data_IF_849660435180
#
_entry.id   IF_849660435180
#
_cell.length_a   1.000
_cell.length_b   1.000
_cell.length_c   1.000
_cell.angle_alpha   90.00
_cell.angle_beta   90.00
_cell.angle_gamma   90.00
#
_symmetry.space_group_name_H-M   'P 1'
#
loop_
_entity.id
_entity.type
_entity.pdbx_description
1 polymer ?
#
# COMPACT_ATOMS: atom_id res chain seq x y z
N UNK A 1 14.75 -2.41 -15.13
CA UNK A 1 14.57 -1.05 -16.24
C UNK A 1 13.68 -0.31 -14.95
N UNK A 2 14.74 0.81 -14.80
CA UNK A 2 14.28 2.34 -13.40
C UNK A 2 12.68 2.30 -14.58
N UNK A 3 12.04 2.79 -14.00
CA UNK A 3 10.89 3.74 -14.16
C UNK A 3 10.24 4.53 -13.41
N UNK A 4 10.53 5.90 -13.65
CA UNK A 4 10.26 6.74 -12.98
C UNK A 4 8.26 7.36 -12.96
N UNK A 5 7.45 7.25 -11.87
CA UNK A 5 6.41 7.12 -11.99
C UNK A 5 5.58 7.16 -11.00
N UNK A 6 4.01 7.86 -10.58
CA UNK A 6 3.48 7.97 -9.55
C UNK A 6 2.03 7.35 -9.71
N UNK A 7 1.67 6.91 -8.73
CA UNK A 7 0.72 5.51 -8.38
C UNK A 7 0.10 6.18 -7.59
N UNK A 8 -1.10 6.11 -7.66
CA UNK A 8 -2.26 6.92 -6.33
C UNK A 8 -3.56 5.99 -7.03
N UNK A 9 -4.05 5.55 -5.25
CA UNK A 9 -5.47 5.03 -5.50
C UNK A 9 -6.05 5.93 -4.07
N UNK A 10 -7.75 6.35 -4.38
CA UNK A 10 -8.33 6.58 -3.69
C UNK A 10 -9.24 5.51 -3.31
N UNK A 11 -8.69 5.10 -1.72
CA UNK A 11 -9.90 3.82 -0.95
C UNK A 11 -10.88 4.73 -0.26
N UNK A 12 -12.07 3.72 -0.31
CA UNK A 12 -13.61 4.46 0.59
C UNK A 12 -13.39 3.06 1.23
N UNK A 13 -12.86 2.51 2.76
CA UNK A 13 -12.80 1.39 3.43
C UNK A 13 -13.03 1.54 4.97
N UNK A 14 -13.43 1.36 5.62
CA UNK A 14 -14.29 0.89 6.75
C UNK A 14 -14.46 0.03 7.27
N UNK A 15 -13.63 -0.97 7.39
CA UNK A 15 -14.09 -2.37 8.19
C UNK A 15 -14.29 -2.01 9.80
N UNK A 16 -15.10 -2.61 10.15
CA UNK A 16 -16.16 -2.98 11.64
C UNK A 16 -15.64 -4.08 11.98
N UNK A 17 -14.63 -4.98 11.74
CA UNK A 17 -14.28 -6.10 11.98
C UNK A 17 -13.03 -6.44 11.57
N UNK A 18 -11.98 -6.85 12.75
CA UNK A 18 -10.55 -6.98 12.75
C UNK A 18 -10.23 -7.66 11.65
N UNK A 19 -9.09 -7.71 11.26
CA UNK A 19 -8.27 -8.40 9.91
C UNK A 19 -8.78 -8.57 9.23
N UNK A 20 -9.73 -7.48 8.97
CA UNK A 20 -9.48 -7.34 7.36
C UNK A 20 -9.09 -6.21 6.60
N UNK A 21 -8.15 -6.20 5.64
CA UNK A 21 -7.38 -5.40 5.30
C UNK A 21 -7.73 -5.02 3.55
N UNK A 22 -7.15 -3.67 3.38
CA UNK A 22 -6.96 -3.21 2.01
C UNK A 22 -6.15 -2.52 1.89
N UNK A 23 -5.56 -2.50 0.17
CA UNK A 23 -4.78 -1.27 0.21
C UNK A 23 -3.68 -1.57 -1.34
N UNK A 24 -2.49 -1.10 -1.16
CA UNK A 24 -2.19 -1.24 -2.37
C UNK A 24 -0.93 -2.46 -2.36
N UNK A 25 -0.39 -3.46 -3.45
CA UNK A 25 0.66 -4.05 -3.47
C UNK A 25 1.03 -3.53 -4.55
N UNK A 26 2.68 -4.09 -4.75
CA UNK A 26 3.42 -3.88 -5.36
C UNK A 26 4.01 -5.46 -4.95
N UNK A 27 3.71 -6.01 -6.45
CA UNK A 27 3.79 -7.25 -6.51
C UNK A 27 4.73 -7.98 -7.58
N UNK A 28 5.83 -8.49 -7.02
CA UNK A 28 6.58 -9.24 -8.29
C UNK A 28 6.49 -10.63 -8.34
N UNK A 29 6.21 -11.20 -7.01
CA UNK A 29 6.28 -13.25 -7.10
C UNK A 29 5.69 -13.01 -6.05
N UNK A 30 4.83 -14.33 -5.40
CA UNK A 30 3.98 -14.61 -4.56
C UNK A 30 5.07 -14.47 -3.28
N UNK A 31 6.31 -14.35 -3.70
CA UNK A 31 6.87 -14.76 -2.54
C UNK A 31 7.70 -13.25 -2.10
N UNK A 32 7.70 -12.15 -2.83
CA UNK A 32 8.22 -11.26 -3.14
C UNK A 32 7.31 -9.76 -3.42
N UNK A 33 6.98 -9.77 -2.39
CA UNK A 33 5.88 -8.23 -2.57
C UNK A 33 5.93 -7.36 -1.35
N UNK A 34 5.42 -5.82 -1.46
CA UNK A 34 5.55 -5.13 -0.71
C UNK A 34 3.99 -4.83 -0.75
N UNK A 35 3.53 -4.48 0.27
CA UNK A 35 2.21 -3.90 0.59
C UNK A 35 2.09 -2.74 1.68
N UNK A 36 0.67 -1.92 1.21
CA UNK A 36 0.88 -0.85 1.97
C UNK A 36 -0.92 -1.18 2.52
N UNK A 37 -1.37 -1.04 3.85
CA UNK A 37 -2.40 -1.66 3.71
C UNK A 37 -3.27 -0.97 4.98
N UNK A 38 -4.44 -0.49 5.00
CA UNK A 38 -5.66 -0.11 6.24
C UNK A 38 -6.26 -1.29 7.00
N UNK A 39 -6.15 -1.51 7.83
CA UNK A 39 -7.18 -2.37 8.72
C UNK A 39 -6.98 -1.74 10.10
N UNK A 40 -8.37 -2.56 10.82
CA UNK A 40 -8.85 -1.48 12.15
C UNK A 40 -8.23 -3.24 13.11
N UNK A 41 -7.85 -2.47 13.81
CA UNK A 41 -7.59 -3.30 15.24
C UNK A 41 -7.70 -2.66 17.12
N UNK A 42 -8.69 -3.38 17.45
CA UNK A 42 -8.65 -3.10 19.01
C UNK A 42 -9.29 -1.18 18.83
N UNK A 43 -10.51 -1.57 18.31
CA UNK A 43 -10.94 -0.09 17.54
C UNK A 43 -10.04 1.10 17.27
N UNK A 44 -8.95 0.85 17.05
CA UNK A 44 -8.00 1.72 15.96
C UNK A 44 -8.25 1.27 14.37
N UNK A 45 -7.49 2.44 13.53
CA UNK A 45 -7.59 2.30 12.54
C UNK A 45 -5.41 2.61 12.13
N UNK A 46 -5.40 1.47 11.70
CA UNK A 46 -3.76 1.57 10.89
C UNK A 46 -3.47 1.85 9.65
N UNK A 47 -2.77 2.10 9.04
CA UNK A 47 -1.69 2.29 8.09
C UNK A 47 -0.57 1.33 8.09
N UNK A 48 -0.24 0.62 7.39
CA UNK A 48 1.09 -0.19 7.86
C UNK A 48 1.40 -0.51 6.21
N UNK A 49 3.02 -0.63 6.76
CA UNK A 49 3.39 -1.13 5.23
C UNK A 49 4.39 -2.76 5.56
N UNK A 50 3.77 -3.58 4.72
CA UNK A 50 4.51 -5.27 5.08
C UNK A 50 5.64 -5.57 3.60
N UNK A 51 6.43 -5.99 3.80
CA UNK A 51 7.13 -6.59 2.64
C UNK A 51 7.73 -8.04 3.72
N UNK A 52 7.19 -8.59 1.89
CA UNK A 52 7.33 -10.17 1.93
C UNK A 52 8.69 -10.38 1.13
N UNK A 53 9.71 -10.78 1.56
CA UNK A 53 10.80 -11.37 0.65
C UNK A 53 10.84 -13.11 0.57
N UNK A 54 11.97 -13.60 -0.39
CA UNK A 54 11.68 -14.84 -0.81
C UNK A 54 12.44 -15.79 1.35
N UNK A 55 11.57 -16.57 1.49
CA UNK A 55 12.46 -17.66 2.37
C UNK A 55 12.54 -16.44 3.70
N UNK A 56 11.69 -15.72 3.75
CA UNK A 56 11.38 -14.87 5.41
C UNK A 56 10.02 -14.68 5.46
N UNK A 57 9.63 -14.37 6.50
CA UNK A 57 8.30 -13.97 7.02
C UNK A 57 8.11 -12.67 6.82
N UNK A 58 6.98 -12.53 6.69
CA UNK A 58 6.29 -10.99 6.58
C UNK A 58 6.72 -10.36 7.53
N UNK A 59 7.36 -9.11 7.24
CA UNK A 59 7.49 -8.12 8.19
C UNK A 59 7.10 -7.34 7.95
N UNK A 60 6.83 -6.02 9.42
CA UNK A 60 6.27 -4.78 9.43
C UNK A 60 7.76 -3.54 9.09
N UNK A 61 7.12 -2.76 8.14
CA UNK A 61 8.62 -1.72 8.31
C UNK A 61 8.05 -0.68 8.80
N UNK A 62 6.85 -0.12 8.80
CA UNK A 62 5.86 1.16 9.53
C UNK A 62 4.45 0.85 10.01
N UNK A 63 4.39 1.19 10.91
CA UNK A 63 2.77 1.32 11.45
C UNK A 63 2.58 2.13 12.04
N UNK A 64 1.52 3.09 11.73
CA UNK A 64 1.05 4.51 11.78
C UNK A 64 -0.25 4.47 12.67
N UNK A 65 -0.93 5.07 13.21
CA UNK A 65 -2.42 5.56 13.85
C UNK A 65 -2.87 6.19 12.68
N UNK A 66 -4.06 5.79 12.09
CA UNK A 66 -5.06 7.06 11.41
C UNK A 66 -6.18 7.56 12.10
N UNK A 67 -5.59 8.81 12.67
CA UNK A 67 -6.27 9.68 13.92
C UNK A 67 -7.28 9.91 13.29
N UNK A 68 -8.94 10.10 13.86
CA UNK A 68 -9.88 10.43 13.03
C UNK A 68 -9.62 10.44 11.80
N UNK A 69 -9.65 8.99 11.25
CA UNK A 69 -10.27 8.16 9.78
C UNK A 69 -11.69 8.24 9.91
N UNK A 70 -11.75 8.67 8.54
CA UNK A 70 -13.73 8.54 8.03
C UNK A 70 -13.71 7.78 7.46
N UNK A 71 -12.76 6.96 7.04
CA UNK A 71 -13.12 5.53 6.07
C UNK A 71 -12.45 5.47 4.27
N UNK A 72 -11.94 7.37 4.60
CA UNK A 72 -11.52 7.21 2.92
C UNK A 72 -10.10 7.72 3.02
N UNK A 73 -9.12 7.25 2.44
CA UNK A 73 -7.86 7.65 2.11
C UNK A 73 -7.25 7.22 1.08
N UNK A 74 -6.35 8.23 0.23
CA UNK A 74 -5.62 8.19 -0.93
C UNK A 74 -4.16 7.58 -0.32
N UNK A 75 -3.67 6.42 -0.80
CA UNK A 75 -2.75 5.85 -0.78
C UNK A 75 -2.03 6.15 -2.11
N UNK A 76 -0.57 6.76 -2.27
CA UNK A 76 0.37 7.35 -3.18
C UNK A 76 2.10 6.70 -3.03
N UNK A 77 2.16 6.26 -4.65
CA UNK A 77 3.68 6.05 -4.58
C UNK A 77 4.32 6.47 -5.28
N UNK A 78 5.50 7.19 -5.15
CA UNK A 78 6.65 7.90 -6.07
C UNK A 78 7.82 7.05 -6.43
N UNK A 79 7.96 6.49 -7.26
CA UNK A 79 9.19 5.88 -8.02
C UNK A 79 9.95 7.37 -8.94
N UNK A 80 11.19 7.19 -8.25
CA UNK A 80 12.16 8.17 -8.32
C UNK A 80 13.56 7.62 -8.68
N UNK A 81 14.17 7.05 -9.66
CA UNK A 81 15.46 6.70 -9.89
C UNK A 81 15.63 5.40 -8.87
N UNK A 82 14.80 4.25 -8.59
CA UNK A 82 14.93 3.13 -8.19
C UNK A 82 14.34 3.35 -6.14
N UNK A 83 14.27 4.57 -6.06
CA UNK A 83 13.32 4.44 -4.56
C UNK A 83 12.10 4.82 -4.69
N UNK A 84 11.70 4.08 -4.26
CA UNK A 84 10.05 4.24 -3.75
C UNK A 84 9.71 4.84 -2.44
N UNK A 85 8.83 6.21 -2.53
CA UNK A 85 8.70 7.05 -1.24
C UNK A 85 7.05 6.76 -1.44
N UNK A 86 6.12 6.82 0.20
CA UNK A 86 4.89 6.24 -0.02
C UNK A 86 4.70 7.55 0.89
N UNK A 87 3.55 7.75 0.42
CA UNK A 87 2.52 9.06 1.29
C UNK A 87 0.97 8.52 1.34
N UNK A 88 0.43 9.47 1.55
CA UNK A 88 -1.12 8.46 2.42
C UNK A 88 -1.70 10.37 2.66
N UNK A 89 -2.75 10.27 2.04
CA UNK A 89 -3.92 11.44 2.57
C UNK A 89 -4.75 10.89 3.44
N UNK A 90 -5.69 12.26 4.23
CA UNK A 90 -6.56 11.90 4.83
C UNK A 90 -7.56 12.73 4.68
N UNK A 91 -7.84 13.64 3.70
CA UNK A 91 -8.36 14.97 3.54
C UNK A 91 -8.36 15.51 2.28
N UNK A 92 -8.81 14.10 1.56
CA UNK A 92 -8.94 13.91 -0.09
C UNK A 92 -8.30 14.49 -0.75
N UNK A 93 -6.73 14.61 -0.63
CA UNK A 93 -5.45 15.31 -1.09
C UNK A 93 -4.93 16.70 -1.02
N UNK A 94 -5.88 17.16 -0.20
CA UNK A 94 -5.49 18.51 0.19
C UNK A 94 -3.89 18.54 1.00
N UNK A 95 -3.77 17.43 1.81
CA UNK A 95 -2.44 17.49 2.31
C UNK A 95 -2.06 15.89 2.25
N UNK A 96 -0.47 15.48 1.81
CA UNK A 96 0.03 14.22 2.05
C UNK A 96 1.01 14.08 2.83
N UNK A 97 0.91 13.02 3.70
CA UNK A 97 1.80 12.73 4.80
C UNK A 97 2.90 11.80 3.84
N UNK A 98 4.44 12.35 4.26
CA UNK A 98 5.04 11.26 4.17
C UNK A 98 4.75 9.75 5.04
N UNK A 99 4.80 8.91 4.36
CA UNK A 99 5.01 7.65 4.77
C UNK A 99 6.32 6.58 5.00
N UNK A 100 6.53 5.69 4.12
CA UNK A 100 7.86 5.99 4.20
C UNK A 100 8.98 6.02 3.04
N UNK A 101 10.01 5.49 2.95
CA UNK A 101 10.90 5.43 1.73
C UNK A 101 12.09 4.19 1.41
N UNK A 102 12.13 3.52 0.56
CA UNK A 102 12.69 2.63 0.02
C UNK A 102 13.50 2.67 -0.74
N UNK A 103 15.01 1.89 -1.01
CA UNK A 103 15.18 1.75 -2.30
C UNK A 103 14.62 0.65 -2.68
N UNK A 104 14.45 0.68 -3.53
CA UNK A 104 13.54 -0.57 -4.83
C UNK A 104 14.66 -1.94 -4.92
N UNK A 105 16.19 -1.42 -5.14
CA UNK A 105 17.19 -2.38 -5.58
C UNK A 105 16.86 -3.76 -4.08
N UNK A 106 16.23 -3.13 -2.80
CA UNK A 106 16.42 -3.39 -1.55
C UNK A 106 15.33 -4.12 -1.15
N UNK A 107 14.15 -3.98 -1.95
CA UNK A 107 12.74 -4.41 -1.56
C UNK A 107 12.79 -5.50 -2.69
N UNK A 108 13.40 -5.29 -3.84
CA UNK A 108 12.85 -5.99 -5.10
C UNK A 108 14.01 -7.05 -5.58
N UNK A 109 13.99 -8.37 -6.04
CA UNK A 109 14.80 -8.82 -6.49
C UNK A 109 15.57 -8.36 -7.71
N UNK A 110 16.57 -8.15 -7.75
CA UNK A 110 17.76 -7.98 -9.04
C UNK A 110 17.41 -8.16 -10.19
N UNK A 111 16.65 -9.17 -10.63
CA UNK A 111 16.37 -9.55 -11.97
C UNK A 111 14.81 -9.48 -11.88
N UNK A 112 14.68 -8.72 -11.20
CA UNK A 112 12.99 -8.09 -11.57
C UNK A 112 13.12 -7.02 -12.83
N UNK A 113 12.20 -7.46 -13.70
CA UNK A 113 11.64 -6.78 -15.08
C UNK A 113 10.39 -5.82 -15.05
N UNK A 114 9.97 -5.87 -14.08
CA UNK A 114 8.73 -5.15 -14.21
C UNK A 114 7.82 -5.64 -12.60
N UNK A 115 7.05 -4.33 -11.95
CA UNK A 115 6.43 -5.19 -10.69
C UNK A 115 4.58 -5.07 -11.13
N UNK A 116 4.14 -6.02 -10.73
CA UNK A 116 2.70 -5.23 -11.17
C UNK A 116 2.07 -4.77 -9.93
N UNK A 117 1.14 -3.20 -10.09
CA UNK A 117 0.76 -2.78 -9.25
C UNK A 117 -0.60 -3.11 -9.00
N UNK A 118 -1.41 -3.23 -7.94
CA UNK A 118 -2.51 -3.29 -7.83
C UNK A 118 -3.09 -2.80 -6.24
N UNK A 119 -4.70 -3.54 -6.82
CA UNK A 119 -5.54 -3.25 -5.51
C UNK A 119 -5.64 -4.61 -4.54
N UNK A 120 -5.87 -4.22 -3.28
CA UNK A 120 -6.34 -5.63 -2.97
C UNK A 120 -7.10 -5.56 -1.63
N UNK A 121 -8.64 -6.51 -1.45
CA UNK A 121 -8.92 -6.55 -0.17
C UNK A 121 -9.11 -7.67 0.22
N UNK A 122 -8.78 -8.01 1.96
CA UNK A 122 -8.56 -9.53 2.48
C UNK A 122 -9.35 -9.23 3.51
N UNK A 123 -9.87 -10.37 3.96
CA UNK A 123 -10.65 -11.15 5.27
C UNK A 123 -9.87 -11.87 6.24
N UNK A 124 -8.26 -12.27 5.08
CA UNK A 124 -7.71 -13.46 6.09
C UNK A 124 -8.26 -14.68 6.35
N UNK A 125 -8.67 -15.01 5.32
CA UNK A 125 -10.14 -16.23 5.42
C UNK A 125 -10.48 -16.54 6.27
N UNK A 126 -11.48 -15.78 6.78
CA UNK A 126 -12.59 -15.19 7.74
C UNK A 126 -13.73 -14.44 6.63
N UNK A 127 -14.60 -15.02 7.12
CA UNK A 127 -16.19 -14.17 6.42
C UNK A 127 -16.52 -13.02 6.99
N UNK A 128 -16.51 -12.23 6.48
CA UNK A 128 -16.91 -10.38 6.49
C UNK A 128 -17.75 -10.02 5.84
N UNK A 129 -18.32 -9.50 6.34
CA UNK A 129 -19.31 -8.26 5.39
C UNK A 129 -18.45 -6.73 5.12
N UNK A 130 -17.64 -6.94 5.50
CA UNK A 130 -16.89 -5.48 5.12
C UNK A 130 -16.41 -5.86 3.71
N UNK A 131 -16.12 -4.21 3.39
CA UNK A 131 -15.69 -4.19 1.72
C UNK A 131 -14.65 -3.15 1.88
N UNK A 132 -13.72 -2.61 0.62
CA UNK A 132 -13.82 -1.68 0.30
C UNK A 132 -14.34 -0.83 -1.25
N UNK A 133 -14.12 -0.23 -1.34
CA UNK A 133 -14.54 0.81 -2.73
C UNK A 133 -12.93 0.79 -3.17
N UNK A 134 -12.61 0.80 -4.31
CA UNK A 134 -11.62 1.59 -4.81
C UNK A 134 -12.22 3.34 -5.51
N UNK A 135 -12.55 4.52 -5.26
CA UNK A 135 -13.13 4.91 -6.54
C UNK A 135 -12.39 5.60 -7.51
N UNK A 136 -10.84 5.94 -7.72
CA UNK A 136 -10.39 5.65 -8.72
C UNK A 136 -8.70 5.27 -8.33
N UNK A 137 -8.19 4.69 -9.93
CA UNK A 137 -6.48 3.91 -9.67
C UNK A 137 -6.35 5.60 -10.59
N UNK A 138 -5.04 6.03 -10.58
CA UNK A 138 -4.52 7.29 -11.00
C UNK A 138 -2.61 6.16 -11.20
N UNK A 139 -2.08 6.52 -12.76
CA UNK A 139 -1.10 5.64 -13.03
C UNK A 139 -0.21 6.86 -13.65
N UNK A 140 0.90 7.74 -13.18
CA UNK A 140 1.50 8.57 -14.42
C UNK A 140 2.72 7.82 -14.53
N UNK A 141 3.29 7.74 -15.57
CA UNK A 141 5.05 8.04 -16.21
C UNK A 141 5.24 8.63 -16.52
N UNK A 142 6.71 8.74 -15.62
CA UNK A 142 7.63 10.19 -16.37
C UNK A 142 8.47 9.83 -16.89
N UNK A 143 8.88 8.34 -16.85
CA UNK A 143 9.52 7.58 -18.15
C UNK A 143 10.08 7.98 -19.41
N UNK A 144 11.11 7.96 -20.19
CA UNK A 144 11.72 8.95 -21.66
C UNK A 144 11.90 7.95 -22.10
#
# INVERSE_FOLDING_TARGET
>A
KESDFDYEIKMNFLPKEDDVESGIIHYQKEWNYLSNLVYKMNKRYYLEQRLKQKDKKIVSLKKVVLKDYDGSIILKTESRKDRYTFYYSLDNGKQFKFFTSLDAIKVLDRNYTGALLGVFTTSNGRVSRDYADFDWVRYKDFTR
#
